data_IF_502439648520
#
_entry.id   IF_502439648520
#
_cell.length_a   1.000
_cell.length_b   1.000
_cell.length_c   1.000
_cell.angle_alpha   90.00
_cell.angle_beta   90.00
_cell.angle_gamma   90.00
#
_symmetry.space_group_name_H-M   'P 1'
#
loop_
_entity.id
_entity.type
_entity.pdbx_description
1 polymer ?
#
# COMPACT_ATOMS: atom_id res chain seq x y z
N UNK A 1 9.68 -0.50 6.23
CA UNK A 1 9.27 0.23 4.68
C UNK A 1 8.61 1.75 4.61
N UNK A 2 8.26 2.58 5.87
CA UNK A 2 7.72 3.42 6.02
C UNK A 2 8.98 4.59 5.27
N UNK A 3 9.69 4.29 5.12
CA UNK A 3 11.14 5.55 4.80
C UNK A 3 11.09 5.88 3.18
N UNK A 4 9.59 4.95 2.85
CA UNK A 4 9.63 5.00 1.02
C UNK A 4 8.36 5.65 1.23
N UNK A 5 7.83 6.37 1.85
CA UNK A 5 6.19 7.15 1.99
C UNK A 5 6.54 8.39 1.45
N UNK A 6 7.81 9.29 1.58
CA UNK A 6 7.37 10.16 0.93
C UNK A 6 8.23 10.40 -0.59
N UNK A 7 8.77 9.79 -0.69
CA UNK A 7 9.29 9.08 -1.73
C UNK A 7 8.32 8.82 -3.33
N UNK A 8 7.33 8.50 -3.05
CA UNK A 8 5.98 7.54 -2.90
C UNK A 8 4.82 8.81 -3.29
N UNK A 9 4.71 9.86 -2.56
CA UNK A 9 4.02 10.95 -2.28
C UNK A 9 4.58 12.04 -3.68
N UNK A 10 5.95 12.44 -3.38
CA UNK A 10 6.85 13.12 -4.00
C UNK A 10 6.10 12.89 -5.80
N UNK A 11 6.29 11.34 -5.88
CA UNK A 11 6.48 10.83 -7.05
C UNK A 11 5.44 10.70 -7.65
N UNK A 12 4.40 10.19 -6.72
CA UNK A 12 2.50 10.27 -7.53
C UNK A 12 2.06 11.99 -7.68
N UNK A 13 2.26 12.83 -6.87
CA UNK A 13 2.11 14.18 -7.01
C UNK A 13 3.28 15.15 -8.22
N UNK A 14 3.97 14.84 -8.55
CA UNK A 14 4.89 14.88 -9.83
C UNK A 14 3.75 14.18 -11.29
N UNK A 15 3.88 13.24 -10.72
CA UNK A 15 3.00 12.21 -12.56
C UNK A 15 1.74 12.67 -12.87
N UNK A 16 0.62 13.22 -11.29
CA UNK A 16 0.09 14.16 -11.67
C UNK A 16 -0.22 15.65 -12.12
N UNK A 17 0.51 16.37 -11.30
CA UNK A 17 0.57 17.65 -12.10
C UNK A 17 1.36 17.57 -13.77
N UNK A 18 2.34 16.44 -13.76
CA UNK A 18 2.77 16.54 -15.07
C UNK A 18 1.85 15.99 -16.37
N UNK A 19 0.45 15.72 -15.99
CA UNK A 19 -0.65 14.99 -16.57
C UNK A 19 0.11 13.65 -17.12
N UNK A 20 1.27 12.98 -16.80
CA UNK A 20 1.32 12.09 -17.52
C UNK A 20 0.41 10.71 -16.56
N UNK A 21 -0.01 10.44 -15.63
CA UNK A 21 -1.51 9.93 -15.14
C UNK A 21 -2.60 10.16 -14.89
N UNK A 22 -3.22 10.09 -15.68
CA UNK A 22 -5.48 10.84 -14.99
C UNK A 22 -5.70 10.14 -13.38
N UNK A 23 -4.96 9.22 -12.99
CA UNK A 23 -5.18 8.63 -11.41
C UNK A 23 -4.15 7.78 -10.86
N UNK A 24 -3.56 8.20 -9.81
CA UNK A 24 -2.96 7.14 -9.07
C UNK A 24 -3.14 6.41 -7.93
N UNK A 25 -3.19 4.68 -8.29
CA UNK A 25 -3.36 3.81 -7.11
C UNK A 25 -2.42 3.70 -6.03
N UNK A 26 -2.50 3.88 -4.97
CA UNK A 26 -1.40 3.70 -3.69
C UNK A 26 -2.27 3.02 -2.88
N UNK A 27 -1.79 3.13 -1.35
CA UNK A 27 -2.93 2.73 0.03
C UNK A 27 -2.55 3.88 0.83
N UNK A 28 -3.40 4.14 1.34
CA UNK A 28 -3.45 4.95 2.84
C UNK A 28 -3.65 4.26 3.67
N UNK A 29 -3.78 4.90 5.12
CA UNK A 29 -4.13 4.72 6.68
C UNK A 29 -5.69 4.42 6.06
N UNK A 30 -5.83 2.87 6.88
CA UNK A 30 -7.27 3.00 7.00
C UNK A 30 -7.83 3.36 8.59
N UNK A 31 -9.30 2.76 8.76
CA UNK A 31 -10.05 3.64 10.16
C UNK A 31 -9.29 2.60 11.20
N UNK A 32 -9.34 1.28 10.53
CA UNK A 32 -8.79 0.12 11.54
C UNK A 32 -7.56 -0.12 11.32
N UNK A 33 -7.11 -0.17 12.98
CA UNK A 33 -5.45 -0.74 12.90
C UNK A 33 -5.00 -1.89 11.96
N UNK A 34 -4.14 -2.21 11.29
CA UNK A 34 -3.60 -3.20 10.36
C UNK A 34 -4.37 -3.63 9.03
N UNK A 35 -5.24 -2.32 8.83
CA UNK A 35 -5.89 -2.57 7.84
C UNK A 35 -6.00 -0.97 6.67
N UNK A 36 -4.48 -1.07 6.50
CA UNK A 36 -4.26 -0.45 5.41
C UNK A 36 -5.32 -0.79 3.93
N UNK A 37 -6.08 0.50 3.36
CA UNK A 37 -6.80 0.45 2.26
C UNK A 37 -6.54 0.56 1.29
N UNK A 38 -6.68 0.59 0.20
CA UNK A 38 -6.31 1.12 -1.25
C UNK A 38 -6.81 2.58 -1.72
N UNK A 39 -6.19 3.31 -2.42
CA UNK A 39 -6.93 4.55 -2.68
C UNK A 39 -6.28 5.00 -4.12
N UNK A 40 -7.41 5.68 -4.65
CA UNK A 40 -7.23 6.36 -5.76
C UNK A 40 -6.73 7.44 -5.90
N UNK A 41 -6.46 8.50 -6.03
CA UNK A 41 -6.07 10.02 -6.30
C UNK A 41 -6.18 10.54 -7.86
N UNK A 42 -6.81 11.85 -7.82
CA UNK A 42 -6.49 12.25 -9.27
C UNK A 42 -6.11 13.67 -9.16
N UNK A 43 -5.66 14.29 -7.46
CA UNK A 43 -5.41 15.26 -7.71
C UNK A 43 -4.24 15.36 -6.76
N UNK A 44 -3.18 16.07 -7.37
CA UNK A 44 -1.68 15.80 -7.00
C UNK A 44 -1.56 16.57 -5.64
N UNK A 45 -2.30 17.23 -4.94
CA UNK A 45 -2.65 17.54 -3.98
C UNK A 45 -3.15 16.91 -2.70
N UNK A 46 -3.81 15.79 -3.19
CA UNK A 46 -4.05 14.34 -2.05
C UNK A 46 -2.77 13.41 -2.33
N UNK A 47 -1.70 13.95 -2.93
CA UNK A 47 -0.56 12.89 -2.48
C UNK A 47 -0.10 12.48 -1.18
N UNK A 48 -0.35 13.23 -0.32
CA UNK A 48 0.18 13.38 0.92
C UNK A 48 -0.90 12.65 2.09
N UNK A 49 -1.91 11.66 1.30
CA UNK A 49 -2.71 10.83 1.85
C UNK A 49 -2.00 9.25 1.67
N UNK A 50 -0.95 8.93 0.65
CA UNK A 50 -0.59 7.95 0.52
C UNK A 50 0.52 7.58 1.80
N UNK A 51 0.73 6.04 1.51
CA UNK A 51 0.83 5.79 2.85
C UNK A 51 1.63 4.34 2.46
N UNK A 52 2.96 3.55 2.92
CA UNK A 52 3.25 2.42 2.77
C UNK A 52 4.21 1.71 3.97
N UNK A 53 3.42 0.63 4.67
CA UNK A 53 4.09 -0.17 5.71
C UNK A 53 4.05 -1.85 5.52
N UNK A 54 4.19 -2.53 6.61
CA UNK A 54 3.43 -3.83 6.26
C UNK A 54 2.27 -4.27 6.39
N UNK A 55 1.57 -3.49 6.82
CA UNK A 55 0.00 -3.28 6.06
C UNK A 55 -0.43 -3.33 5.16
N UNK A 56 0.13 -2.66 4.08
CA UNK A 56 -0.21 -2.59 2.99
C UNK A 56 -0.06 -3.65 1.94
N UNK A 57 -1.02 -5.20 2.35
CA UNK A 57 -0.77 -6.40 1.61
C UNK A 57 -2.15 -6.26 0.27
N UNK A 58 -3.31 -5.54 0.34
CA UNK A 58 -4.27 -5.64 -0.90
C UNK A 58 -3.69 -5.13 -1.88
N UNK A 59 -4.04 -6.26 -3.02
CA UNK A 59 -4.09 -6.05 -4.60
C UNK A 59 -4.36 -5.00 -4.95
N UNK A 60 -3.70 -4.18 -5.43
CA UNK A 60 -4.11 -2.73 -6.08
C UNK A 60 -4.51 -3.11 -7.76
N UNK A 61 -4.27 -4.42 -7.79
CA UNK A 61 -4.32 -4.26 -9.51
C UNK A 61 -5.94 -4.85 -9.98
N UNK A 62 -6.41 -5.22 -8.47
CA UNK A 62 -8.07 -5.58 -8.82
C UNK A 62 -8.83 -3.74 -9.29
N UNK A 63 -8.59 -3.05 -8.90
CA UNK A 63 -8.63 -1.57 -9.74
C UNK A 63 -8.49 -1.34 -11.20
N UNK A 64 -7.96 -2.12 -11.54
CA UNK A 64 -7.45 -1.88 -13.05
C UNK A 64 -8.24 -2.09 -13.94
N UNK A 65 -9.20 -3.49 -13.97
CA UNK A 65 -9.84 -3.77 -15.15
C UNK A 65 -11.25 -2.59 -15.32
N UNK A 66 -11.76 -2.67 -16.60
CA UNK A 66 -12.46 -1.42 -17.16
C UNK A 66 -12.00 -0.53 -17.25
N UNK A 67 -11.16 0.24 -16.89
CA UNK A 67 -10.83 1.62 -17.43
C UNK A 67 -10.08 2.26 -18.53
N UNK A 68 -10.23 3.25 -18.53
CA UNK A 68 -10.17 4.18 -19.62
C UNK A 68 -8.86 5.16 -19.83
N UNK A 69 -8.87 5.25 -18.32
CA UNK A 69 -8.05 6.25 -18.36
C UNK A 69 -5.95 5.89 -17.82
N UNK A 70 -5.31 7.12 -18.08
CA UNK A 70 -3.92 6.41 -17.87
C UNK A 70 -4.19 6.10 -16.30
N UNK A 71 -2.99 5.44 -15.51
CA UNK A 71 -2.85 4.76 -14.64
C UNK A 71 -1.52 5.04 -13.74
N UNK A 72 -1.13 5.94 -12.81
CA UNK A 72 -0.15 5.39 -12.08
C UNK A 72 -0.47 4.37 -10.86
N UNK A 73 0.26 3.18 -10.42
CA UNK A 73 0.82 2.19 -9.89
C UNK A 73 1.45 2.12 -9.04
N UNK A 74 1.59 2.02 -7.52
CA UNK A 74 2.65 1.07 -6.76
C UNK A 74 2.75 -0.09 -6.68
N UNK A 75 3.48 -0.50 -7.12
CA UNK A 75 3.81 -2.24 -7.23
C UNK A 75 5.21 -2.91 -6.89
N UNK A 76 4.76 -3.26 -5.93
CA UNK A 76 5.67 -4.03 -5.41
C UNK A 76 5.67 -5.95 -6.04
N UNK A 77 7.05 -6.72 -5.66
CA UNK A 77 6.98 -7.98 -6.77
C UNK A 77 5.80 -9.25 -7.38
N UNK A 78 4.48 -8.65 -6.15
CA UNK A 78 3.51 -9.22 -6.27
C UNK A 78 1.95 -8.60 -7.14
N UNK A 79 2.35 -7.30 -6.84
CA UNK A 79 1.47 -6.57 -7.85
C UNK A 79 1.96 -6.68 -9.11
N UNK A 80 3.22 -6.60 -9.36
CA UNK A 80 3.78 -6.61 -10.79
C UNK A 80 3.52 -7.99 -11.43
N UNK A 81 3.56 -9.00 -10.80
CA UNK A 81 3.10 -10.65 -11.28
C UNK A 81 1.78 -10.25 -12.09
N UNK A 82 1.11 -9.75 -10.86
CA UNK A 82 -0.52 -9.39 -11.50
C UNK A 82 -1.17 -8.75 -12.32
N UNK A 83 -0.24 -7.52 -12.49
CA UNK A 83 -0.39 -6.81 -13.74
C UNK A 83 0.38 -7.10 -14.87
N UNK A 84 1.11 -8.28 -14.66
CA UNK A 84 1.17 -8.86 -16.06
C UNK A 84 0.30 -9.60 -16.54
N UNK A 85 -0.41 -10.42 -15.35
CA UNK A 85 -1.56 -11.00 -15.54
C UNK A 85 -2.89 -10.62 -16.45
N UNK A 86 -3.04 -9.13 -15.94
CA UNK A 86 -4.11 -8.54 -16.75
C UNK A 86 -4.06 -8.08 -17.86
N UNK A 87 -2.48 -7.95 -18.15
CA UNK A 87 -1.95 -7.06 -19.75
C UNK A 87 -2.57 -8.73 -20.29
N UNK A 88 -1.49 -9.58 -20.14
CA UNK A 88 -2.35 -10.97 -21.06
C UNK A 88 -3.53 -11.24 -21.30
N UNK A 89 -4.43 -11.14 -20.19
CA UNK A 89 -5.18 -11.49 -20.08
C UNK A 89 -6.63 -10.09 -20.86
N UNK A 90 -5.76 -9.43 -21.52
CA UNK A 90 -6.36 -7.74 -21.98
C UNK A 90 -7.46 -7.33 -21.13
N UNK A 91 -7.10 -7.31 -19.64
CA UNK A 91 -7.91 -6.51 -18.86
C UNK A 91 -7.32 -5.05 -18.37
N UNK A 92 -6.65 -4.76 -19.43
CA UNK A 92 -5.60 -3.73 -19.05
C UNK A 92 -4.48 -3.30 -20.16
N UNK A 93 -4.35 -2.00 -21.12
CA UNK A 93 -3.30 -2.61 -21.95
C UNK A 93 -2.01 -1.18 -21.61
N UNK A 94 -1.04 -1.94 -21.86
CA UNK A 94 0.51 -1.81 -20.98
C UNK A 94 0.78 -0.26 -21.32
N UNK A 95 0.35 0.76 -22.70
CA UNK A 95 0.30 1.96 -22.37
C UNK A 95 -0.72 2.64 -21.63
N UNK A 96 -1.24 2.01 -20.44
CA UNK A 96 -2.38 2.81 -20.34
C UNK A 96 -1.56 2.90 -18.50
N UNK A 97 -0.55 2.33 -18.59
CA UNK A 97 -0.07 2.04 -16.95
C UNK A 97 1.39 2.89 -16.77
N UNK A 98 1.90 3.55 -15.71
CA UNK A 98 2.95 3.82 -15.40
C UNK A 98 2.94 3.20 -13.78
N UNK A 99 3.99 2.23 -13.75
CA UNK A 99 4.47 1.47 -12.94
C UNK A 99 5.42 2.10 -12.09
N UNK A 100 4.75 2.17 -10.46
CA UNK A 100 6.07 3.09 -9.50
C UNK A 100 5.99 1.91 -8.77
N UNK A 101 7.51 1.10 -8.85
CA UNK A 101 8.08 0.11 -8.28
C UNK A 101 9.08 0.48 -6.85
N UNK A 102 8.41 -0.50 -5.95
CA UNK A 102 8.41 -0.23 -4.58
C UNK A 102 9.26 -1.51 -3.85
N UNK A 103 10.45 -0.76 -3.10
CA UNK A 103 10.53 -2.38 -2.20
C UNK A 103 9.88 -2.94 -0.95
N UNK A 104 9.52 -4.30 -1.10
CA UNK A 104 8.83 -4.92 -0.11
C UNK A 104 9.80 -5.86 0.69
N UNK A 105 9.39 -5.70 2.02
CA UNK A 105 10.60 -6.98 2.97
C UNK A 105 9.57 -7.75 3.66
N UNK A 106 8.40 -7.48 3.16
CA UNK A 106 7.32 -8.31 3.69
C UNK A 106 6.22 -8.06 4.43
N UNK A 107 5.37 -8.91 4.40
CA UNK A 107 3.42 -8.27 5.08
C UNK A 107 3.75 -8.86 6.27
N UNK A 108 2.77 -8.16 7.48
CA UNK A 108 1.95 -8.85 8.62
C UNK A 108 0.99 -9.80 8.37
N UNK A 109 1.23 -10.80 9.10
CA UNK A 109 0.29 -11.71 9.16
C UNK A 109 -1.08 -10.83 10.22
N UNK A 110 -1.77 -10.26 9.91
CA UNK A 110 -2.89 -9.56 10.94
C UNK A 110 -3.38 -10.99 12.09
N UNK A 111 -3.20 -12.31 11.35
CA UNK A 111 -3.99 -13.48 12.45
C UNK A 111 -2.97 -14.02 13.02
N UNK A 112 -1.69 -13.84 12.90
CA UNK A 112 -0.44 -14.05 13.60
C UNK A 112 -0.44 -12.88 15.21
N UNK A 113 -0.62 -11.89 14.57
CA UNK A 113 -0.65 -10.85 15.93
C UNK A 113 -1.07 -10.59 16.54
N UNK A 114 -2.97 -11.15 16.24
CA UNK A 114 -4.36 -11.30 17.09
C UNK A 114 -3.98 -12.62 17.86
N UNK A 115 -3.37 -13.64 17.39
CA UNK A 115 -2.98 -14.53 18.17
C UNK A 115 -2.31 -14.47 19.47
N UNK A 116 -0.91 -13.66 19.20
CA UNK A 116 0.00 -13.28 20.24
C UNK A 116 -0.52 -12.47 20.92
N UNK A 117 -1.37 -11.14 20.87
CA UNK A 117 -2.04 -10.64 21.74
C UNK A 117 -3.17 -10.97 22.85
N UNK A 118 -3.73 -12.61 22.52
CA UNK A 118 -4.46 -13.66 22.70
C UNK A 118 -6.42 -12.68 22.58
N UNK A 119 -6.69 -12.41 21.16
CA UNK A 119 -7.06 -11.80 20.49
C UNK A 119 -7.95 -10.29 21.13
N UNK A 120 -6.84 -9.82 22.54
CA UNK A 120 -7.69 -8.20 22.63
C UNK A 120 -7.64 -7.41 21.67
N UNK A 121 -8.12 -6.37 21.99
CA UNK A 121 -8.71 -5.20 21.24
C UNK A 121 -7.51 -4.34 20.64
N UNK A 122 -7.27 -4.28 19.45
CA UNK A 122 -6.08 -3.17 18.69
C UNK A 122 -6.33 -1.83 18.46
N UNK A 123 -5.86 -1.03 19.21
CA UNK A 123 -5.93 0.97 19.03
C UNK A 123 -5.25 1.03 17.95
N UNK A 124 -3.87 0.91 18.25
CA UNK A 124 -2.83 1.42 17.57
C UNK A 124 -1.40 0.68 17.32
N UNK A 125 -1.18 0.95 15.66
CA UNK A 125 0.13 0.15 16.01
C UNK A 125 1.56 0.79 15.03
N UNK A 126 2.27 0.98 15.18
CA UNK A 126 3.34 1.59 15.08
C UNK A 126 4.60 0.78 14.27
N UNK A 127 5.29 0.86 13.27
CA UNK A 127 5.73 0.23 12.54
C UNK A 127 7.54 0.98 13.06
N UNK A 128 8.67 0.23 13.24
CA UNK A 128 10.13 1.37 13.98
C UNK A 128 11.23 0.60 12.96
N UNK A 129 11.30 0.34 11.65
CA UNK A 129 12.01 -0.32 10.89
C UNK A 129 11.99 -2.10 11.17
N UNK A 130 12.84 -2.83 12.33
CA UNK A 130 12.68 -4.16 11.58
C UNK A 130 11.59 -4.21 13.07
N UNK A 131 11.36 -3.45 14.31
CA UNK A 131 9.84 -3.61 15.10
C UNK A 131 8.71 -3.19 14.90
N UNK A 132 7.88 -3.87 15.09
CA UNK A 132 6.40 -3.27 15.23
C UNK A 132 6.10 -3.16 16.59
N UNK A 133 5.12 -2.11 17.05
CA UNK A 133 4.65 -1.94 18.63
C UNK A 133 3.23 -2.07 18.26
N UNK A 134 2.58 -2.86 19.24
CA UNK A 134 1.06 -3.37 19.04
C UNK A 134 0.35 -2.49 20.37
N UNK A 135 -0.51 -1.65 20.28
CA UNK A 135 -0.88 -1.00 21.42
C UNK A 135 -2.69 -1.13 21.62
N UNK A 136 -3.08 -1.97 22.62
CA UNK A 136 -4.47 -2.19 23.92
C UNK A 136 -5.03 -0.78 24.07
N UNK A 137 -5.89 -0.98 24.94
CA UNK A 137 -6.55 -0.34 26.37
C UNK A 137 -5.40 -0.65 27.62
N UNK A 138 -5.52 -1.93 27.22
CA UNK A 138 -4.45 -2.47 28.50
C UNK A 138 -3.25 -3.02 28.26
N UNK A 139 -2.25 -2.84 27.46
CA UNK A 139 -1.40 -3.32 27.11
C UNK A 139 -0.78 -2.82 25.92
N UNK A 140 0.73 -2.94 25.68
CA UNK A 140 2.10 -2.58 24.61
C UNK A 140 2.58 -3.70 24.26
N UNK A 141 2.89 -4.15 23.14
CA UNK A 141 3.55 -5.21 23.11
C UNK A 141 4.12 -4.76 21.92
N UNK A 142 5.90 -5.41 21.51
CA UNK A 142 6.95 -5.08 20.55
C UNK A 142 6.89 -6.32 20.49
N UNK A 143 7.17 -6.16 19.01
CA UNK A 143 7.57 -7.99 17.85
C UNK A 143 8.55 -7.23 17.18
N UNK A 144 9.55 -8.29 17.06
CA UNK A 144 10.72 -8.54 15.52
C UNK A 144 9.96 -8.52 14.43
N UNK A 145 9.85 -7.98 13.34
CA UNK A 145 9.89 -8.77 11.89
C UNK A 145 10.20 -9.63 11.29
N UNK A 146 11.48 -9.85 12.12
CA UNK A 146 12.77 -10.89 11.53
C UNK A 146 12.85 -12.59 12.18
N UNK A 147 11.82 -12.50 13.18
CA UNK A 147 11.97 -14.08 14.11
C UNK A 147 10.94 -14.71 13.59
#
# INVERSE_FOLDING_TARGET
>A
MLAYTEKIRETASRLLKENKVDVFIGYKKGTVPMMNEPVLISDPEKADILYWDSNCGLNLCNYLTKRTDRIGILANGCNSRNIVTHIIENQIKRDQLYIVGIPCTGMIDRRAVMRAVNNKEILDVKEDGDQFTVKGKDFEETFDTKN
#
